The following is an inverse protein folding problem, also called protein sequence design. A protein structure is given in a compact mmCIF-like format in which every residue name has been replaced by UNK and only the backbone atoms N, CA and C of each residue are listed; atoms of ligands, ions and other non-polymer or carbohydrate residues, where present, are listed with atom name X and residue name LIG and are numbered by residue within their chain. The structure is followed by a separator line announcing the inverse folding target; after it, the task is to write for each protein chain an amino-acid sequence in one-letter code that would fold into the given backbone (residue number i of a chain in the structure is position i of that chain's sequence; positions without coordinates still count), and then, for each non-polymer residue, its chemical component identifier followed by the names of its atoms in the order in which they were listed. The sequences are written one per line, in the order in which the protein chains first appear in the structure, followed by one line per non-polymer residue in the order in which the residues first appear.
data_IF_985799695188
#
_entry.id   IF_985799695188
#
_cell.length_a   1.000
_cell.length_b   1.000
_cell.length_c   1.000
_cell.angle_alpha   90.00
_cell.angle_beta   90.00
_cell.angle_gamma   90.00
#
_symmetry.space_group_name_H-M   'P 1'
#
loop_
_entity.id
_entity.type
_entity.pdbx_description
1 polymer ?
#
# COMPACT_ATOMS: atom_id res chain seq x y z
N UNK A 1 3.56 19.36 -3.18
CA UNK A 1 5.01 19.13 -2.28
C UNK A 1 4.36 17.96 -1.36
N UNK A 2 5.50 16.53 -1.45
CA UNK A 2 5.08 15.74 -0.63
C UNK A 2 5.40 15.36 0.74
N UNK A 3 3.72 15.01 1.18
CA UNK A 3 4.34 14.61 2.80
C UNK A 3 4.59 13.59 3.24
N UNK A 4 4.89 13.79 4.42
CA UNK A 4 5.25 12.68 5.21
C UNK A 4 4.65 12.23 6.67
N UNK A 5 4.24 11.31 7.11
CA UNK A 5 3.66 10.84 8.31
C UNK A 5 4.43 10.01 9.39
N UNK A 6 4.85 10.44 10.06
CA UNK A 6 5.14 10.27 11.39
C UNK A 6 4.61 9.54 12.67
N UNK A 7 4.51 7.83 12.70
CA UNK A 7 3.88 7.33 13.48
C UNK A 7 4.52 7.11 14.61
N UNK A 8 4.75 6.87 16.06
CA UNK A 8 5.07 5.96 16.88
C UNK A 8 4.86 4.23 16.28
N UNK A 9 5.78 4.04 17.06
CA UNK A 9 6.21 2.21 17.23
C UNK A 9 5.07 1.71 17.75
N UNK A 10 3.88 0.64 17.62
CA UNK A 10 3.30 0.44 18.14
C UNK A 10 3.46 -1.45 18.62
N UNK A 11 3.11 -2.18 19.12
CA UNK A 11 3.28 -3.69 18.97
C UNK A 11 1.63 -4.23 18.97
N UNK A 12 1.37 -5.40 18.50
CA UNK A 12 -0.07 -6.05 18.52
C UNK A 12 -0.27 -6.07 16.85
N UNK A 13 -1.19 -7.12 16.82
CA UNK A 13 -1.63 -7.35 15.63
C UNK A 13 -3.23 -6.74 15.26
N UNK A 14 -3.54 -6.16 14.07
CA UNK A 14 -4.94 -5.59 14.28
C UNK A 14 -5.88 -7.19 14.38
N UNK A 15 -7.25 -6.93 15.60
CA UNK A 15 -7.73 -8.13 15.82
C UNK A 15 -8.57 -8.56 14.23
N UNK A 16 -8.79 -9.91 14.05
CA UNK A 16 -9.20 -10.53 12.85
C UNK A 16 -10.77 -10.01 12.49
N UNK A 17 -11.36 -9.35 13.68
CA UNK A 17 -12.79 -9.32 13.09
C UNK A 17 -13.23 -7.36 12.64
N UNK A 18 -11.76 -7.00 12.85
CA UNK A 18 -11.74 -5.24 12.45
C UNK A 18 -11.20 -5.61 11.55
N UNK A 19 -10.16 -6.80 10.94
CA UNK A 19 -9.49 -6.59 9.62
C UNK A 19 -10.87 -7.18 8.65
N UNK A 20 -11.52 -7.86 8.70
CA UNK A 20 -12.29 -8.58 8.15
C UNK A 20 -13.69 -7.25 7.44
N UNK A 21 -13.56 -6.38 8.87
CA UNK A 21 -14.40 -5.61 8.46
C UNK A 21 -13.71 -3.97 7.53
N UNK A 22 -12.55 -3.89 7.89
CA UNK A 22 -11.60 -3.18 7.12
C UNK A 22 -11.75 -3.69 5.32
N UNK A 23 -11.54 -4.82 5.17
CA UNK A 23 -11.68 -5.45 3.77
C UNK A 23 -13.06 -5.05 3.34
N UNK A 24 -13.56 -5.57 4.07
CA UNK A 24 -15.00 -4.98 3.77
C UNK A 24 -15.34 -3.59 3.03
N UNK A 25 -15.12 -2.81 3.72
CA UNK A 25 -15.39 -1.60 3.58
C UNK A 25 -14.59 -0.41 2.98
N UNK A 26 -13.39 -1.31 2.82
CA UNK A 26 -12.13 -0.74 2.00
C UNK A 26 -12.76 -0.90 0.72
N UNK A 27 -13.00 -2.17 0.35
CA UNK A 27 -12.97 -2.77 -1.13
C UNK A 27 -14.62 -1.92 -1.56
N UNK A 28 -15.51 -1.22 -0.83
CA UNK A 28 -16.80 -0.58 -1.20
C UNK A 28 -16.11 0.80 -1.55
N UNK A 29 -15.61 1.44 -0.77
CA UNK A 29 -15.46 2.32 -0.58
C UNK A 29 -14.37 2.97 -2.01
N UNK A 30 -13.33 1.87 -2.20
CA UNK A 30 -12.82 2.07 -3.42
C UNK A 30 -13.25 1.75 -4.91
N UNK A 31 -14.78 0.77 -4.65
CA UNK A 31 -15.15 0.69 -6.04
C UNK A 31 -16.36 1.92 -6.19
N UNK A 32 -16.38 2.88 -5.09
CA UNK A 32 -16.95 3.92 -5.15
C UNK A 32 -16.52 5.04 -5.55
N UNK A 33 -15.16 5.42 -5.45
CA UNK A 33 -14.35 6.05 -6.13
C UNK A 33 -13.68 5.93 -7.50
N UNK A 34 -13.60 4.54 -7.94
CA UNK A 34 -13.68 3.86 -9.11
C UNK A 34 -14.43 4.62 -10.21
N UNK A 35 -15.85 4.11 -9.55
CA UNK A 35 -16.99 4.32 -10.71
C UNK A 35 -17.40 5.90 -10.68
N UNK A 36 -16.62 7.01 -9.33
CA UNK A 36 -17.16 8.28 -9.55
C UNK A 36 -16.03 9.04 -10.21
N UNK A 37 -14.92 8.60 -10.18
CA UNK A 37 -13.66 9.20 -10.45
C UNK A 37 -12.01 8.60 -11.60
N UNK A 38 -12.95 7.21 -11.45
CA UNK A 38 -11.79 6.70 -12.60
C UNK A 38 -10.59 5.65 -11.88
N UNK A 39 -10.00 4.90 -12.08
CA UNK A 39 -8.69 4.54 -10.84
C UNK A 39 -7.80 5.46 -11.26
N UNK A 40 -7.04 6.01 -11.73
CA UNK A 40 -6.08 6.99 -11.72
C UNK A 40 -6.26 7.66 -10.15
N UNK A 41 -7.62 8.26 -10.11
CA UNK A 41 -7.69 8.84 -8.59
C UNK A 41 -7.48 8.19 -7.44
N UNK A 42 -8.14 6.56 -7.58
CA UNK A 42 -7.12 6.34 -5.90
C UNK A 42 -5.84 5.53 -6.36
N UNK A 43 -5.20 5.36 -7.57
CA UNK A 43 -3.78 5.71 -7.54
C UNK A 43 -3.18 7.40 -6.73
N UNK A 44 -3.76 8.07 -6.83
CA UNK A 44 -3.65 9.50 -6.55
C UNK A 44 -4.08 9.48 -5.11
N UNK A 45 -4.72 9.19 -4.86
CA UNK A 45 -5.28 9.22 -3.69
C UNK A 45 -4.60 8.47 -2.35
N UNK A 46 -3.93 7.36 -2.99
CA UNK A 46 -3.27 6.27 -1.71
C UNK A 46 -1.79 7.21 -2.18
N UNK A 47 -1.19 7.57 -2.84
CA UNK A 47 0.00 8.17 -3.21
C UNK A 47 -0.28 9.50 -1.79
N UNK A 48 -0.93 9.83 -1.40
CA UNK A 48 -1.13 11.14 -0.34
C UNK A 48 -0.99 10.82 0.98
N UNK A 49 -0.09 10.67 1.66
CA UNK A 49 0.04 10.11 3.00
C UNK A 49 -1.24 10.79 4.64
N UNK A 50 -1.56 11.65 3.86
CA UNK A 50 -2.79 12.73 4.50
C UNK A 50 -4.14 11.92 4.34
N UNK A 51 -4.27 11.78 3.26
CA UNK A 51 -5.57 11.12 2.66
C UNK A 51 -5.53 9.56 3.15
N UNK A 52 -4.28 8.60 3.12
CA UNK A 52 -4.01 7.44 3.09
C UNK A 52 -4.52 7.17 4.73
N UNK A 53 -3.84 8.06 5.39
CA UNK A 53 -3.94 8.01 6.94
C UNK A 53 -5.36 8.29 7.53
N UNK A 54 -5.53 9.30 7.02
CA UNK A 54 -7.25 9.65 7.36
C UNK A 54 -8.50 8.41 7.05
N UNK A 55 -7.53 7.83 5.98
CA UNK A 55 -8.52 6.25 5.00
C UNK A 55 -8.24 5.57 6.01
N UNK A 56 -7.31 5.10 6.47
CA UNK A 56 -7.09 3.82 7.95
C UNK A 56 -8.19 4.35 9.13
N UNK A 57 -8.10 5.54 9.02
CA UNK A 57 -9.02 6.02 10.44
C UNK A 57 -10.61 5.49 10.17
N UNK A 58 -11.01 6.03 8.86
CA UNK A 58 -12.02 5.85 8.50
C UNK A 58 -12.27 4.07 8.72
N UNK A 59 -11.56 3.42 8.32
CA UNK A 59 -11.53 2.19 8.48
C UNK A 59 -11.34 1.57 9.88
N UNK A 60 -11.51 2.32 10.93
CA UNK A 60 -11.59 1.92 12.15
C UNK A 60 -9.85 1.48 12.62
N UNK A 61 -9.33 1.79 12.04
CA UNK A 61 -7.54 2.21 12.83
C UNK A 61 -7.24 3.44 13.27
N UNK A 62 -6.16 3.00 14.00
CA UNK A 62 -5.65 4.54 15.14
C UNK A 62 -4.70 5.46 14.40
N UNK A 63 -5.13 6.28 14.25
CA UNK A 63 -4.29 7.23 13.41
C UNK A 63 -2.65 7.47 14.10
N UNK A 64 -2.52 6.94 15.25
CA UNK A 64 -1.22 7.05 16.06
C UNK A 64 -0.40 5.60 15.77
N UNK A 65 -0.83 4.81 14.80
CA UNK A 65 -0.53 3.04 14.75
C UNK A 65 0.57 3.27 13.77
N UNK A 66 2.18 2.62 13.95
CA UNK A 66 2.84 2.35 12.72
C UNK A 66 2.20 1.09 12.43
N UNK A 67 1.16 0.50 12.55
CA UNK A 67 0.35 -0.89 12.09
C UNK A 67 -0.38 -0.64 11.04
N UNK A 68 -0.54 0.76 10.83
CA UNK A 68 -1.59 1.33 10.15
C UNK A 68 -1.48 1.12 8.60
N UNK A 69 -0.77 1.52 8.01
CA UNK A 69 -0.30 1.36 6.91
C UNK A 69 0.25 -0.31 6.25
N UNK A 70 0.45 -0.74 6.89
CA UNK A 70 0.74 -2.57 6.83
C UNK A 70 -0.77 -3.16 7.30
N UNK A 71 -1.42 -2.94 7.82
CA UNK A 71 -2.96 -3.23 8.07
C UNK A 71 -4.29 -2.96 6.77
N UNK A 72 -4.00 -1.41 6.17
CA UNK A 72 -4.68 -0.50 5.53
C UNK A 72 -4.44 -1.47 4.49
N UNK A 73 -3.14 -1.53 3.43
CA UNK A 73 -2.60 -2.18 2.32
C UNK A 73 -2.95 -3.58 2.08
N UNK A 74 -2.72 -4.40 3.99
CA UNK A 74 -3.12 -5.70 3.61
C UNK A 74 -4.82 -6.02 3.13
N UNK A 75 -5.94 -5.21 4.07
CA UNK A 75 -7.14 -5.21 3.88
C UNK A 75 -7.51 -4.55 2.31
N UNK A 76 -7.06 -3.78 1.99
CA UNK A 76 -6.78 -3.36 0.51
C UNK A 76 -6.51 -4.34 -1.03
N UNK A 77 -5.32 -5.08 -0.45
CA UNK A 77 -4.99 -5.89 -1.34
C UNK A 77 -6.37 -7.06 -1.14
N UNK A 78 -6.47 -7.32 -0.09
CA UNK A 78 -7.59 -8.52 -0.11
C UNK A 78 -9.02 -7.97 -0.51
N UNK A 79 -9.41 -6.64 -0.72
CA UNK A 79 -10.60 -6.43 -1.17
C UNK A 79 -10.51 -6.46 -2.42
N UNK A 80 -9.77 -5.93 -3.01
CA UNK A 80 -9.85 -5.30 -4.89
C UNK A 80 -9.63 -7.20 -5.46
N UNK A 81 -8.53 -7.77 -5.09
CA UNK A 81 -8.58 -9.50 -5.60
C UNK A 81 -9.99 -9.92 -5.32
N UNK A 82 -10.81 -9.45 -4.47
CA UNK A 82 -12.30 -10.07 -4.43
C UNK A 82 -13.17 -9.29 -5.45
N UNK A 83 -13.10 -8.34 -5.75
CA UNK A 83 -13.87 -7.37 -6.46
C UNK A 83 -13.24 -7.23 -7.90
N UNK A 84 -12.54 -7.22 -8.65
CA UNK A 84 -12.05 -7.34 -9.90
C UNK A 84 -12.12 -5.82 -10.68
N UNK A 85 -11.88 -5.02 -9.87
CA UNK A 85 -12.13 -3.70 -10.69
C UNK A 85 -10.99 -3.08 -11.20
N UNK A 86 -9.96 -4.07 -11.98
CA UNK A 86 -9.19 -3.55 -12.89
C UNK A 86 -7.65 -2.75 -12.27
N UNK A 87 -7.48 -3.19 -10.97
CA UNK A 87 -6.83 -2.52 -9.91
C UNK A 87 -6.09 -3.40 -8.99
N UNK A 88 -4.89 -3.49 -9.33
CA UNK A 88 -4.17 -4.72 -8.20
C UNK A 88 -3.37 -4.52 -6.69
N UNK A 89 -2.70 -4.71 -6.01
CA UNK A 89 -1.94 -4.46 -5.01
C UNK A 89 -1.14 -5.76 -5.01
N UNK A 90 0.20 -5.87 -5.12
CA UNK A 90 1.43 -6.24 -4.94
C UNK A 90 2.42 -5.85 -4.01
N UNK A 91 3.13 -7.07 -3.30
CA UNK A 91 4.12 -6.70 -1.99
C UNK A 91 2.95 -6.75 -1.20
N UNK A 92 3.78 -6.05 0.21
CA UNK A 92 3.16 -6.43 2.28
C UNK A 92 4.28 -5.85 2.72
N UNK A 93 4.04 -6.18 3.66
CA UNK A 93 4.63 -5.91 4.86
C UNK A 93 6.09 -7.29 4.94
N UNK A 94 7.21 -6.80 5.13
CA UNK A 94 8.62 -7.41 5.64
C UNK A 94 9.04 -8.69 4.47
N UNK A 95 9.24 -9.97 4.99
CA UNK A 95 9.28 -10.64 3.44
C UNK A 95 8.51 -10.39 2.22
N UNK A 96 7.01 -10.46 2.74
CA UNK A 96 6.09 -9.93 1.54
C UNK A 96 6.76 -9.18 0.36
N UNK A 97 7.00 -8.14 0.72
CA UNK A 97 7.62 -7.13 -0.12
C UNK A 97 8.40 -6.93 -0.96
N UNK A 98 9.24 -8.43 -0.77
CA UNK A 98 10.54 -8.81 -1.51
C UNK A 98 9.53 -9.49 -2.67
N UNK A 99 7.94 -10.08 -2.55
CA UNK A 99 7.52 -11.06 -3.64
C UNK A 99 6.84 -9.88 -4.73
N UNK A 100 6.85 -8.47 -4.21
CA UNK A 100 5.70 -8.00 -5.21
C UNK A 100 6.67 -8.17 -6.83
N UNK A 101 8.03 -8.01 -7.26
CA UNK A 101 8.04 -8.64 -8.62
C UNK A 101 6.96 -10.03 -9.19
N UNK A 102 6.87 -10.74 -8.79
CA UNK A 102 7.11 -12.25 -8.72
C UNK A 102 5.05 -11.94 -8.84
N UNK A 103 4.37 -11.17 -7.75
CA UNK A 103 2.94 -10.89 -8.18
C UNK A 103 2.70 -10.27 -9.16
N UNK A 104 3.68 -9.03 -9.49
CA UNK A 104 3.23 -8.40 -10.63
C UNK A 104 3.31 -9.08 -12.10
N UNK A 105 3.53 -10.22 -11.58
CA UNK A 105 4.14 -10.94 -13.10
C UNK A 105 2.69 -11.71 -13.17
N UNK A 106 2.13 -12.56 -12.27
CA UNK A 106 1.60 -13.09 -11.87
C UNK A 106 -0.01 -12.65 -12.65
N UNK A 107 -0.08 -11.22 -12.27
CA UNK A 107 -1.27 -10.78 -12.53
C UNK A 107 -1.06 -9.79 -13.95
N UNK A 108 0.21 -9.62 -14.18
CA UNK A 108 0.44 -9.20 -15.94
C UNK A 108 -0.08 -10.36 -16.87
N UNK A 109 0.19 -11.62 -16.28
CA UNK A 109 0.26 -12.68 -16.90
C UNK A 109 -1.26 -12.77 -17.39
N UNK A 110 -2.24 -12.67 -16.45
CA UNK A 110 -3.87 -13.21 -16.22
C UNK A 110 -4.89 -11.89 -17.21
N UNK A 111 -3.85 -10.76 -17.31
CA UNK A 111 -3.97 -9.66 -17.65
C UNK A 111 -4.01 -8.61 -19.39
N UNK A 112 -2.70 -9.85 -19.51
CA UNK A 112 -2.22 -9.45 -21.03
C UNK A 112 -1.27 -8.18 -20.87
N UNK A 113 -0.81 -7.95 -19.42
CA UNK A 113 0.05 -6.57 -19.55
C UNK A 113 1.67 -6.97 -19.80
N UNK A 114 2.39 -6.10 -20.16
CA UNK A 114 4.16 -5.58 -20.11
C UNK A 114 4.21 -5.90 -18.28
N UNK A 115 4.86 -6.50 -17.88
CA UNK A 115 5.20 -6.05 -16.43
C UNK A 115 6.71 -5.55 -15.78
N UNK A 116 7.25 -5.73 -16.61
CA UNK A 116 8.73 -5.10 -16.89
C UNK A 116 8.76 -3.27 -16.13
N UNK A 117 8.10 -2.40 -16.67
CA UNK A 117 7.58 -1.14 -16.49
C UNK A 117 7.61 -1.18 -15.19
N UNK A 118 6.72 -2.25 -14.52
CA UNK A 118 6.31 -1.41 -13.02
C UNK A 118 7.01 -2.87 -11.91
N UNK A 119 7.59 -3.43 -12.77
CA UNK A 119 8.94 -4.32 -11.93
C UNK A 119 10.15 -3.20 -11.97
N UNK A 120 10.45 -2.59 -12.39
CA UNK A 120 11.35 -1.82 -12.58
C UNK A 120 11.23 -0.48 -11.73
N UNK A 121 9.93 -0.07 -11.96
CA UNK A 121 9.02 0.99 -10.67
C UNK A 121 9.37 0.89 -9.24
N UNK A 122 8.55 -0.41 -9.09
CA UNK A 122 8.79 -0.95 -7.74
C UNK A 122 9.93 -1.01 -7.41
N UNK A 123 10.96 -1.98 -7.66
CA UNK A 123 12.33 -1.95 -7.28
C UNK A 123 13.19 -0.77 -7.06
N UNK A 124 12.47 0.29 -7.84
CA UNK A 124 13.44 1.94 -8.17
C UNK A 124 12.96 2.26 -7.13
N UNK A 125 11.87 2.90 -6.86
CA UNK A 125 11.28 3.06 -5.56
C UNK A 125 11.62 2.23 -4.21
N UNK A 126 11.59 1.46 -3.95
CA UNK A 126 12.18 0.92 -3.19
C UNK A 126 14.03 0.82 -2.69
N UNK A 127 14.87 1.25 -3.97
CA UNK A 127 16.11 1.57 -3.80
C UNK A 127 16.35 2.94 -3.57
N UNK A 128 15.27 3.85 -3.71
CA UNK A 128 15.57 5.18 -3.16
C UNK A 128 15.41 5.02 -1.97
N UNK A 129 14.21 4.48 -0.97
CA UNK A 129 14.08 4.43 0.21
C UNK A 129 14.88 3.97 0.95
N UNK A 130 15.63 2.77 0.68
CA UNK A 130 16.40 1.95 0.88
C UNK A 130 18.03 2.72 1.27
N UNK A 131 18.76 2.89 0.03
CA UNK A 131 20.01 3.19 -0.13
C UNK A 131 19.87 4.49 -0.33
N UNK A 132 19.37 5.59 -1.15
CA UNK A 132 19.10 7.08 -1.61
C UNK A 132 18.94 7.92 -0.28
N UNK A 133 17.64 7.30 0.34
CA UNK A 133 17.24 8.10 2.32
C UNK A 133 17.81 7.28 3.24
N UNK A 134 19.38 8.15 3.41
CA UNK A 134 20.94 7.88 4.31
C UNK A 134 19.97 8.46 5.83
N UNK A 135 18.35 8.22 6.11
CA UNK A 135 18.03 9.05 7.10
C UNK A 135 17.79 7.75 8.30
N UNK A 136 18.06 6.74 8.51
CA UNK A 136 18.40 5.92 9.44
C UNK A 136 17.02 4.59 9.57
N UNK A 137 15.90 5.36 8.48
CA UNK A 137 14.72 4.10 8.62
C UNK A 137 15.09 3.01 7.90
N UNK A 138 14.79 1.92 8.21
CA UNK A 138 14.92 0.78 7.33
C UNK A 138 13.39 0.91 6.49
N UNK A 139 13.40 -0.11 5.72
CA UNK A 139 11.92 -0.23 4.31
C UNK A 139 11.98 -1.96 5.26
N UNK A 140 10.53 -1.37 5.90
CA UNK A 140 9.76 -2.56 6.50
C UNK A 140 8.36 -2.89 5.58
N UNK A 141 7.82 -1.99 4.71
CA UNK A 141 6.69 -2.29 4.21
C UNK A 141 6.44 -1.40 2.84
N UNK A 142 6.03 -2.38 1.73
CA UNK A 142 6.43 -2.42 0.60
C UNK A 142 5.16 -2.80 -0.17
N UNK A 143 4.11 -1.67 -1.23
CA UNK A 143 3.69 -1.89 -1.69
C UNK A 143 3.50 -0.96 -3.22
N UNK A 144 3.26 -2.11 -4.53
CA UNK A 144 2.92 -1.60 -5.47
C UNK A 144 1.54 -1.46 -5.77
N UNK A 145 0.90 -0.27 -6.16
CA UNK A 145 -0.87 -0.57 -6.49
C UNK A 145 -0.93 -0.08 -8.04
N UNK A 146 -1.46 -0.71 -8.79
CA UNK A 146 -1.53 -0.28 -10.06
C UNK A 146 -2.66 -0.68 -10.99
N UNK A 147 -2.68 -0.07 -11.78
CA UNK A 147 -4.09 -0.53 -12.81
C UNK A 147 -4.26 -1.44 -14.42
N UNK A 148 -4.74 -2.11 -15.09
CA UNK A 148 -4.87 -2.50 -16.41
C UNK A 148 -3.72 -1.48 -17.28
N UNK A 149 -4.19 -0.32 -17.12
CA UNK A 149 -3.32 0.52 -17.53
C UNK A 149 -1.64 0.85 -17.60
N UNK A 150 -1.62 0.39 -16.79
CA UNK A 150 0.29 0.13 -16.20
C UNK A 150 0.10 1.25 -15.44
N UNK A 151 -0.58 1.84 -15.08
CA UNK A 151 -0.50 3.48 -14.08
C UNK A 151 0.06 2.74 -12.79
N UNK A 152 0.41 3.37 -11.95
CA UNK A 152 0.93 2.89 -10.29
C UNK A 152 1.27 3.52 -9.74
N UNK A 153 1.07 3.47 -8.30
CA UNK A 153 1.68 4.49 -7.22
C UNK A 153 2.23 3.24 -6.18
N UNK A 154 3.53 3.71 -5.31
CA UNK A 154 3.98 3.15 -3.99
C UNK A 154 3.89 3.71 -2.85
N UNK A 155 3.15 2.62 -2.00
CA UNK A 155 3.17 3.40 -0.47
C UNK A 155 4.00 2.45 -0.05
N UNK A 156 4.61 2.81 0.95
CA UNK A 156 6.02 2.27 1.61
C UNK A 156 5.96 3.17 3.18
N UNK A 157 6.81 1.72 3.72
CA UNK A 157 6.90 2.28 5.49
C UNK A 157 8.16 2.26 5.72
N UNK A 158 9.03 2.92 6.69
CA UNK A 158 10.33 3.26 6.74
C UNK A 158 10.17 2.63 7.95
N UNK A 159 11.14 2.24 9.34
CA UNK A 159 11.05 2.00 10.77
C UNK A 159 12.48 2.47 11.01
N UNK A 160 12.17 3.04 12.08
CA UNK A 160 13.78 3.53 12.83
C UNK A 160 13.59 3.12 14.55
N UNK A 161 13.26 1.56 14.83
CA UNK A 161 13.75 1.04 15.88
C UNK A 161 14.04 2.26 17.21
N UNK A 162 15.67 2.95 16.88
CA UNK A 162 15.91 3.45 17.72
C UNK A 162 15.26 4.61 18.55
N UNK A 163 14.70 5.29 17.53
CA UNK A 163 13.81 6.50 17.60
C UNK A 163 12.39 6.08 18.45
N UNK A 164 12.06 5.08 17.55
CA UNK A 164 10.87 4.21 18.23
C UNK A 164 9.40 5.34 16.75
N UNK A 165 9.80 5.28 15.99
CA UNK A 165 9.14 5.92 14.71
C UNK A 165 9.37 5.45 13.57
N UNK A 166 7.83 5.24 12.82
CA UNK A 166 7.54 4.70 11.79
C UNK A 166 7.49 6.03 10.94
N UNK A 167 7.70 6.15 9.27
CA UNK A 167 7.38 7.30 8.59
C UNK A 167 6.93 6.66 7.00
#
# INVERSE_FOLDING_TARGET
MARIAYLPLHHGRAPRWLFEKMRRLSGVIMELIIIEQGKEKVLELLSDPCWFQAFGCVLGFDWHSSGLTTTVMGALKEALKERDLGIWVAGGKGRVARRTPDEVRDVAEKVGLNPEPLIYASRMSAKVDSAGLQDGYELYHHTLVFTEEGKWSVIQQGMNPQLRYAR
#
